data_IF_970984625337
#
_entry.id   IF_970984625337
#
_cell.length_a   1.000
_cell.length_b   1.000
_cell.length_c   1.000
_cell.angle_alpha   90.00
_cell.angle_beta   90.00
_cell.angle_gamma   90.00
#
_symmetry.space_group_name_H-M   'P 1'
#
loop_
_entity.id
_entity.type
_entity.pdbx_description
1 polymer ?
#
# COMPACT_ATOMS: atom_id res chain seq x y z
N UNK A 1 31.31 -18.23 -10.70
CA UNK A 1 30.29 -17.54 -11.66
C UNK A 1 30.22 -15.84 -11.00
N UNK A 2 31.12 -14.93 -11.68
CA UNK A 2 31.29 -13.44 -11.62
C UNK A 2 30.05 -12.47 -11.12
N UNK A 3 30.32 -12.09 -10.10
CA UNK A 3 29.44 -11.32 -10.00
C UNK A 3 28.87 -9.84 -10.82
N UNK A 4 28.17 -9.30 -11.54
CA UNK A 4 27.38 -8.96 -12.20
C UNK A 4 27.08 -7.14 -11.78
N UNK A 5 27.67 -6.69 -10.95
CA UNK A 5 27.81 -6.03 -10.33
C UNK A 5 27.02 -4.31 -11.01
N UNK A 6 27.39 -4.41 -12.13
CA UNK A 6 26.48 -3.03 -12.90
C UNK A 6 25.22 -3.56 -13.12
N UNK A 7 24.95 -4.51 -13.57
CA UNK A 7 23.82 -5.04 -13.80
C UNK A 7 22.71 -4.61 -12.67
N UNK A 8 23.17 -5.44 -11.16
CA UNK A 8 22.16 -5.05 -9.98
C UNK A 8 22.43 -3.68 -9.95
N UNK A 9 23.72 -2.87 -9.98
CA UNK A 9 23.28 -1.90 -9.51
C UNK A 9 21.92 -1.00 -10.17
N UNK A 10 22.07 -0.86 -11.80
CA UNK A 10 21.16 -0.60 -12.38
C UNK A 10 19.54 -0.73 -12.48
N UNK A 11 19.01 -2.55 -12.09
CA UNK A 11 18.22 -2.62 -11.40
C UNK A 11 18.28 -2.07 -10.48
N UNK A 12 18.57 -2.11 -9.37
CA UNK A 12 18.21 -1.38 -7.76
C UNK A 12 17.80 -0.03 -8.55
N UNK A 13 18.80 0.98 -8.99
CA UNK A 13 18.35 2.07 -9.70
C UNK A 13 16.77 2.47 -10.54
N UNK A 14 16.48 1.43 -11.01
CA UNK A 14 15.15 1.35 -11.63
C UNK A 14 14.70 1.24 -10.83
N UNK A 15 14.21 -0.01 -9.62
CA UNK A 15 13.27 -0.74 -8.92
C UNK A 15 13.74 0.47 -7.69
N UNK A 16 14.00 1.75 -7.38
CA UNK A 16 14.23 2.27 -6.52
C UNK A 16 13.08 3.58 -7.12
N UNK A 17 13.20 3.81 -8.46
CA UNK A 17 11.83 4.95 -9.31
C UNK A 17 11.22 3.91 -9.00
N UNK A 18 10.83 3.01 -9.24
CA UNK A 18 9.72 1.99 -9.20
C UNK A 18 9.09 2.65 -7.61
N UNK A 19 9.47 2.13 -6.56
CA UNK A 19 9.21 2.33 -5.15
C UNK A 19 8.64 3.47 -5.25
N UNK A 20 9.61 4.91 -5.29
CA UNK A 20 9.70 5.95 -5.38
C UNK A 20 8.22 6.78 -6.11
N UNK A 21 7.99 6.17 -6.73
CA UNK A 21 6.68 6.36 -7.29
C UNK A 21 5.35 6.11 -6.89
N UNK A 22 5.48 4.48 -6.16
CA UNK A 22 4.30 4.40 -4.90
C UNK A 22 4.73 5.01 -3.84
N UNK A 23 5.44 5.75 -2.81
CA UNK A 23 5.90 6.41 -1.79
C UNK A 23 4.90 7.77 -2.39
N UNK A 24 5.00 8.02 -3.47
CA UNK A 24 4.36 9.54 -3.39
C UNK A 24 2.85 9.72 -3.77
N UNK A 25 2.42 8.69 -4.42
CA UNK A 25 1.09 7.72 -4.40
C UNK A 25 0.15 9.12 -2.58
N UNK A 26 -0.64 9.69 -2.65
CA UNK A 26 -1.66 10.61 -2.12
C UNK A 26 -2.76 9.18 -1.11
N UNK A 27 -2.77 9.32 -0.08
CA UNK A 27 -3.48 8.33 0.55
C UNK A 27 -5.14 8.47 0.23
N UNK A 28 -5.95 7.13 0.45
CA UNK A 28 -7.03 6.70 0.05
C UNK A 28 -8.18 7.78 0.95
N UNK A 29 -8.09 9.14 1.23
CA UNK A 29 -9.18 9.65 2.08
C UNK A 29 -10.31 9.35 2.29
N UNK A 30 -10.84 9.67 0.63
CA UNK A 30 -12.62 9.70 0.65
C UNK A 30 -13.01 8.05 0.74
N UNK A 31 -12.26 7.33 0.36
CA UNK A 31 -12.59 5.60 0.69
C UNK A 31 -12.64 5.26 2.08
N UNK A 32 -11.54 6.16 3.03
CA UNK A 32 -11.34 6.02 4.34
C UNK A 32 -13.02 7.04 5.00
N UNK A 33 -13.31 8.03 4.61
CA UNK A 33 -14.43 8.90 4.98
C UNK A 33 -16.22 7.87 4.24
N UNK A 34 -16.05 7.44 3.00
CA UNK A 34 -17.02 6.53 2.87
C UNK A 34 -17.05 5.18 3.86
N UNK A 35 -15.48 4.50 4.35
CA UNK A 35 -16.03 3.46 5.10
C UNK A 35 -16.53 4.25 6.80
N UNK A 36 -16.21 5.15 7.24
CA UNK A 36 -16.96 5.50 7.85
C UNK A 36 -18.21 6.17 8.02
N UNK A 37 -18.32 6.93 7.27
CA UNK A 37 -20.08 7.07 7.19
C UNK A 37 -21.00 5.72 6.87
N UNK A 38 -20.32 4.35 6.63
CA UNK A 38 -20.91 3.34 6.52
C UNK A 38 -21.23 2.95 7.46
N UNK A 39 -20.14 2.71 8.40
CA UNK A 39 -20.22 2.58 10.19
C UNK A 39 -21.19 3.53 10.43
N UNK A 40 -21.29 5.00 10.72
CA UNK A 40 -22.47 5.48 11.21
C UNK A 40 -24.10 4.77 10.68
N UNK A 41 -24.52 4.69 9.26
CA UNK A 41 -25.23 4.38 8.73
C UNK A 41 -25.49 2.52 9.44
N UNK A 42 -24.18 1.78 9.83
CA UNK A 42 -24.86 0.40 10.59
C UNK A 42 -25.01 0.79 11.72
N UNK A 43 -24.53 1.48 12.59
CA UNK A 43 -25.09 2.07 13.53
C UNK A 43 -25.85 2.31 14.42
N UNK A 44 -27.12 3.33 13.14
CA UNK A 44 -27.90 3.95 13.55
C UNK A 44 -29.34 2.36 13.61
N UNK A 45 -28.81 1.44 13.09
CA UNK A 45 -30.27 0.39 13.00
C UNK A 45 -31.27 0.39 11.73
N UNK A 46 -31.11 1.54 11.15
CA UNK A 46 -32.34 2.46 10.00
C UNK A 46 -32.38 1.97 8.72
N UNK A 47 -31.01 0.60 8.54
CA UNK A 47 -31.09 -0.76 7.28
C UNK A 47 -32.03 -1.44 7.25
N UNK A 48 -32.08 -1.83 8.41
CA UNK A 48 -33.03 -3.12 8.57
C UNK A 48 -34.91 -2.67 8.30
N UNK A 49 -34.97 -1.62 8.71
CA UNK A 49 -36.42 -1.08 8.17
C UNK A 49 -36.42 -0.90 6.89
N UNK A 50 -35.78 -0.69 6.31
CA UNK A 50 -35.48 -0.76 4.74
C UNK A 50 -35.25 -2.03 4.05
N UNK A 51 -34.75 -2.86 4.29
CA UNK A 51 -34.49 -4.00 3.68
C UNK A 51 -33.27 -5.02 4.97
N UNK A 52 -33.63 -6.51 5.17
CA UNK A 52 -32.91 -6.79 6.58
C UNK A 52 -31.26 -7.74 6.04
N UNK A 53 -31.50 -7.28 4.34
CA UNK A 53 -30.01 -7.50 3.59
C UNK A 53 -29.15 -6.66 3.24
N UNK A 54 -29.43 -5.01 3.35
CA UNK A 54 -28.59 -4.50 3.63
C UNK A 54 -27.19 -4.10 4.85
N UNK A 55 -27.69 -4.52 5.80
CA UNK A 55 -27.24 -4.67 7.21
C UNK A 55 -25.74 -5.63 6.78
N UNK A 56 -25.93 -6.75 6.93
CA UNK A 56 -24.92 -7.80 6.49
C UNK A 56 -24.27 -7.59 4.77
N UNK A 57 -24.54 -6.98 4.08
CA UNK A 57 -24.16 -6.45 2.60
C UNK A 57 -23.31 -5.37 2.89
N UNK A 58 -23.31 -4.20 3.39
CA UNK A 58 -23.05 -3.10 4.44
C UNK A 58 -21.19 -3.59 4.85
N UNK A 59 -21.96 -4.48 5.75
CA UNK A 59 -20.74 -4.90 6.92
C UNK A 59 -19.31 -5.94 5.87
N UNK A 60 -19.78 -6.59 4.65
CA UNK A 60 -19.22 -6.90 3.99
C UNK A 60 -18.37 -6.27 2.96
N UNK A 61 -18.86 -4.93 2.01
CA UNK A 61 -18.38 -4.13 1.64
C UNK A 61 -17.53 -3.43 2.02
N UNK A 62 -17.80 -2.73 3.67
CA UNK A 62 -16.71 -2.20 5.00
C UNK A 62 -15.73 -3.05 4.70
N UNK A 63 -15.94 -4.18 5.08
CA UNK A 63 -14.82 -5.09 5.57
C UNK A 63 -13.27 -4.72 4.31
N UNK A 64 -13.90 -5.13 2.85
CA UNK A 64 -13.82 -5.26 1.67
C UNK A 64 -12.82 -3.73 1.63
N UNK A 65 -13.12 -2.75 1.97
CA UNK A 65 -12.60 -1.40 1.95
C UNK A 65 -11.53 -1.04 2.85
N UNK A 66 -11.70 -1.67 4.13
CA UNK A 66 -10.79 -1.92 5.16
C UNK A 66 -9.35 -2.48 4.67
N UNK A 67 -9.44 -3.58 4.13
CA UNK A 67 -8.68 -4.55 3.74
C UNK A 67 -7.83 -3.54 2.34
N UNK A 68 -8.62 -3.28 1.93
CA UNK A 68 -8.25 -2.55 0.62
C UNK A 68 -7.23 -1.05 1.05
N UNK A 69 -7.58 -0.19 2.05
CA UNK A 69 -6.60 0.56 2.69
C UNK A 69 -5.74 0.51 3.79
N UNK A 70 -6.07 -0.82 4.39
CA UNK A 70 -4.88 -1.28 5.15
C UNK A 70 -3.32 -1.91 4.57
N UNK A 71 -3.85 -2.64 3.18
CA UNK A 71 -2.84 -3.21 1.87
C UNK A 71 -2.24 -1.73 1.10
N UNK A 72 -3.26 -0.87 1.17
CA UNK A 72 -2.71 -0.05 0.44
C UNK A 72 -1.38 0.48 1.72
N UNK A 73 -1.30 1.08 2.28
CA UNK A 73 -0.69 1.51 3.68
C UNK A 73 0.79 0.66 3.89
N UNK A 74 -0.11 -0.65 4.09
CA UNK A 74 1.53 -0.95 4.19
C UNK A 74 2.39 -1.37 2.72
N UNK A 75 1.65 -1.77 1.83
CA UNK A 75 2.42 -1.42 0.39
C UNK A 75 3.12 -0.35 0.55
N UNK A 76 2.85 1.40 0.62
CA UNK A 76 3.80 2.48 0.67
C UNK A 76 4.90 2.06 2.05
N UNK A 77 4.42 1.65 2.88
CA UNK A 77 5.64 1.54 4.04
C UNK A 77 6.60 0.25 3.51
N UNK A 78 6.45 -0.47 2.85
CA UNK A 78 7.11 -1.56 2.68
C UNK A 78 8.32 -0.69 1.54
N UNK A 79 7.57 0.26 0.13
CA UNK A 79 7.99 0.86 -0.65
C UNK A 79 8.99 1.78 -0.04
N UNK A 80 8.89 2.75 0.97
CA UNK A 80 9.36 3.75 1.54
C UNK A 80 10.55 2.74 2.15
N UNK A 81 10.47 1.50 2.73
CA UNK A 81 11.74 0.94 3.44
C UNK A 81 12.30 0.02 2.29
N UNK A 82 11.85 -0.96 1.35
CA UNK A 82 12.44 -1.09 0.40
C UNK A 82 13.54 -0.08 -0.40
N UNK A 83 13.02 1.44 -0.75
CA UNK A 83 13.66 1.93 -1.50
C UNK A 83 15.24 2.15 -0.39
N UNK A 84 15.13 2.75 0.55
CA UNK A 84 16.16 2.66 1.72
C UNK A 84 17.08 1.31 1.56
N UNK A 85 16.90 0.09 1.48
CA UNK A 85 17.77 -1.04 1.83
C UNK A 85 18.19 -1.10 0.12
N UNK A 86 17.95 -0.91 -0.96
CA UNK A 86 18.62 -0.28 -2.25
C UNK A 86 19.15 0.62 -2.22
N UNK A 87 18.77 1.81 -1.66
CA UNK A 87 20.15 2.79 -1.76
C UNK A 87 21.24 2.02 -1.03
N UNK A 88 21.10 1.82 0.09
CA UNK A 88 22.35 1.16 0.88
C UNK A 88 23.07 -0.56 0.39
N UNK A 89 22.15 -0.85 -0.59
CA UNK A 89 22.83 -1.61 -1.52
C UNK A 89 23.91 -1.24 -2.12
N UNK A 90 23.27 -0.21 -3.50
CA UNK A 90 23.86 0.18 -3.82
C UNK A 90 25.44 1.13 -3.71
N UNK A 91 25.31 1.51 -2.86
CA UNK A 91 26.40 2.56 -1.73
C UNK A 91 27.84 1.14 -1.43
N UNK A 92 26.97 -0.14 -0.85
CA UNK A 92 28.13 -0.99 -0.50
C UNK A 92 28.67 -1.72 -2.19
N UNK A 93 27.97 -1.87 -3.03
CA UNK A 93 28.15 -2.04 -4.39
C UNK A 93 28.95 -1.61 -5.71
N UNK A 94 28.92 -0.17 -4.93
CA UNK A 94 29.85 1.20 -5.54
C UNK A 94 31.22 1.11 -4.62
N UNK A 95 31.58 0.66 -3.42
CA UNK A 95 32.46 0.10 -3.19
C UNK A 95 33.88 -1.20 -3.59
N UNK A 96 32.39 -2.35 -3.99
CA UNK A 96 33.18 -3.41 -4.97
C UNK A 96 34.31 -2.57 -5.84
N UNK A 97 35.73 -2.99 -5.81
CA UNK A 97 36.05 -2.36 -7.20
C UNK A 97 36.29 -3.68 -8.09
N UNK A 98 36.14 -3.14 -9.15
CA UNK A 98 36.12 -3.71 -10.42
C UNK A 98 37.35 -3.70 -10.55
#
# INVERSE_FOLDING_TARGET
MALDVKKIQSLSEQSITDLKTIEKLGDLEHLEELNNELKKVLDSGELEGINPMLPPYIVQIRKNIGFMIGNYRSTKTHAVNRSKDLMQLNEQLSHIKR
#
